data_IF_259243446530
#
_entry.id   IF_259243446530
#
_cell.length_a   1.000
_cell.length_b   1.000
_cell.length_c   1.000
_cell.angle_alpha   90.00
_cell.angle_beta   90.00
_cell.angle_gamma   90.00
#
_symmetry.space_group_name_H-M   'P 1'
#
loop_
_entity.id
_entity.type
_entity.pdbx_description
1 polymer ?
#
# COMPACT_ATOMS: atom_id res chain seq x y z
N UNK A 1 8.01 9.58 12.85
CA UNK A 1 8.06 8.48 13.35
C UNK A 1 6.90 7.70 12.30
N UNK A 2 7.46 6.50 11.67
CA UNK A 2 6.97 5.85 10.96
C UNK A 2 6.66 4.24 11.04
N UNK A 3 5.46 3.40 10.39
CA UNK A 3 5.66 2.00 10.28
C UNK A 3 5.39 1.48 9.11
N UNK A 4 6.22 0.32 8.90
CA UNK A 4 6.52 -0.47 8.01
C UNK A 4 5.77 -1.35 7.30
N UNK A 5 5.23 -2.22 6.78
CA UNK A 5 4.32 -3.24 6.40
C UNK A 5 4.93 -3.90 5.24
N UNK A 6 5.41 -5.10 5.24
CA UNK A 6 5.88 -5.26 3.60
C UNK A 6 4.58 -6.74 3.81
N UNK A 7 3.40 -6.67 3.40
CA UNK A 7 2.51 -7.42 3.07
C UNK A 7 3.17 -8.39 2.38
N UNK A 8 3.06 -8.43 1.23
CA UNK A 8 3.87 -9.08 0.16
C UNK A 8 4.48 -10.68 0.68
N UNK A 9 5.43 -10.22 1.47
CA UNK A 9 6.20 -11.16 2.30
C UNK A 9 5.84 -11.71 3.65
N UNK A 10 4.67 -11.40 3.76
CA UNK A 10 3.67 -11.92 5.07
C UNK A 10 2.89 -12.26 4.60
N UNK A 11 2.79 -13.64 3.96
CA UNK A 11 1.82 -14.24 3.15
C UNK A 11 0.79 -15.26 4.12
N UNK A 12 1.18 -15.38 5.61
CA UNK A 12 0.86 -16.01 6.68
C UNK A 12 -0.39 -14.97 7.47
N UNK A 13 0.04 -13.64 7.20
CA UNK A 13 -0.59 -12.82 8.04
C UNK A 13 -2.29 -12.52 7.35
N UNK A 14 -3.19 -12.06 8.17
CA UNK A 14 -4.62 -12.18 7.99
C UNK A 14 -4.99 -10.83 7.41
N UNK A 15 -5.99 -10.61 7.05
CA UNK A 15 -6.37 -8.95 6.48
C UNK A 15 -6.82 -8.61 8.16
N UNK A 16 -7.31 -9.52 8.74
CA UNK A 16 -7.66 -8.39 10.16
C UNK A 16 -6.20 -8.21 10.91
N UNK A 17 -5.45 -8.79 10.80
CA UNK A 17 -4.41 -8.23 11.45
C UNK A 17 -3.48 -6.93 11.15
N UNK A 18 -3.72 -7.21 9.63
CA UNK A 18 -3.34 -5.87 8.64
C UNK A 18 -4.38 -4.57 9.04
N UNK A 19 -5.38 -4.98 9.56
CA UNK A 19 -6.53 -4.02 9.99
C UNK A 19 -5.98 -3.34 11.60
N UNK A 20 -5.69 -4.33 12.17
CA UNK A 20 -5.15 -3.98 13.64
C UNK A 20 -3.96 -3.24 13.55
N UNK A 21 -2.89 -3.46 13.05
CA UNK A 21 -1.46 -2.59 12.68
C UNK A 21 -1.71 -1.27 11.96
N UNK A 22 -3.14 -0.82 11.47
CA UNK A 22 -3.55 0.33 10.80
C UNK A 22 -4.06 1.16 12.25
N UNK A 23 -5.15 0.62 12.60
CA UNK A 23 -5.50 1.00 14.35
C UNK A 23 -4.05 1.03 15.00
N UNK A 24 -3.10 0.54 15.15
CA UNK A 24 -2.26 0.83 16.19
C UNK A 24 -1.63 1.60 15.64
N UNK A 25 -1.34 2.08 14.40
CA UNK A 25 -0.63 3.35 13.37
C UNK A 25 -1.44 4.62 13.85
N UNK A 26 -2.61 4.41 13.45
CA UNK A 26 -3.87 5.48 13.79
C UNK A 26 -3.47 5.95 15.68
N UNK A 27 -3.51 4.98 16.09
CA UNK A 27 -3.04 5.00 17.86
C UNK A 27 -2.42 5.80 18.09
N UNK A 28 -0.94 5.81 17.57
CA UNK A 28 -0.04 6.32 17.68
C UNK A 28 0.50 7.71 16.87
N UNK A 29 -0.45 7.98 16.13
CA UNK A 29 -0.29 9.07 15.27
C UNK A 29 0.88 8.97 14.44
N UNK A 30 1.36 7.62 13.69
CA UNK A 30 2.24 7.17 12.91
C UNK A 30 1.84 7.19 11.22
N UNK A 31 2.92 7.29 10.14
CA UNK A 31 2.63 6.46 9.21
C UNK A 31 3.02 5.28 8.59
N UNK A 32 1.82 4.48 8.06
CA UNK A 32 2.01 3.04 7.56
C UNK A 32 2.64 3.29 6.11
N UNK A 33 3.71 2.93 6.21
CA UNK A 33 4.39 2.54 4.75
C UNK A 33 4.22 1.18 4.38
N UNK A 34 3.69 1.06 3.35
CA UNK A 34 2.75 0.05 2.85
C UNK A 34 3.68 -0.44 1.38
N UNK A 35 4.22 -1.34 1.93
CA UNK A 35 4.62 -2.44 0.79
C UNK A 35 3.30 -3.45 0.31
N UNK A 36 2.71 -3.32 -0.83
CA UNK A 36 0.80 -4.05 -0.89
C UNK A 36 1.75 -4.92 -1.11
N UNK A 37 0.18 -6.27 -0.70
CA UNK A 37 -0.36 -7.61 -1.09
C UNK A 37 0.21 -8.48 -2.31
N UNK A 38 -0.07 -7.70 -3.13
CA UNK A 38 0.21 -8.11 -4.32
C UNK A 38 0.84 -7.11 -5.56
N UNK A 39 1.64 -7.62 -6.64
CA UNK A 39 2.12 -6.54 -7.76
C UNK A 39 1.49 -7.12 -8.74
N UNK A 40 1.88 -6.22 -10.19
CA UNK A 40 1.57 -6.53 -11.50
C UNK A 40 -0.04 -6.26 -11.94
N UNK A 41 -0.37 -6.43 -13.20
CA UNK A 41 -1.89 -5.92 -13.41
C UNK A 41 -3.10 -7.14 -14.07
N UNK A 42 -2.93 -8.40 -13.17
CA UNK A 42 -3.58 -8.95 -12.71
C UNK A 42 -5.01 -8.45 -11.77
N UNK A 43 -6.39 -9.07 -12.73
CA UNK A 43 -7.09 -8.26 -12.16
C UNK A 43 -8.19 -8.66 -10.79
N UNK A 44 -7.45 -9.76 -10.66
CA UNK A 44 -7.76 -10.97 -9.00
C UNK A 44 -7.35 -10.52 -8.21
N UNK A 45 -5.86 -10.38 -8.08
CA UNK A 45 -4.80 -10.49 -6.98
C UNK A 45 -3.66 -9.45 -7.68
N UNK A 46 -3.51 -8.87 -8.35
CA UNK A 46 -3.26 -7.42 -9.17
C UNK A 46 -2.77 -6.63 -8.10
N UNK A 47 -1.88 -5.30 -8.40
CA UNK A 47 -1.79 -4.43 -7.73
C UNK A 47 -2.95 -3.41 -7.19
N UNK A 48 -3.71 -2.94 -7.95
CA UNK A 48 -5.07 -2.49 -8.14
C UNK A 48 -5.95 -2.77 -6.54
N UNK A 49 -6.02 -4.47 -6.85
CA UNK A 49 -6.90 -5.33 -5.95
C UNK A 49 -5.85 -4.83 -4.43
N UNK A 50 -4.72 -5.15 -4.06
CA UNK A 50 -4.29 -4.34 -3.59
C UNK A 50 -4.12 -2.99 -2.70
N UNK A 51 -4.12 -2.45 -4.17
CA UNK A 51 -4.51 -0.52 -3.43
C UNK A 51 -5.54 -0.52 -3.07
N UNK A 52 -6.75 -0.84 -3.21
CA UNK A 52 -8.15 -1.22 -3.26
C UNK A 52 -8.18 -1.59 -1.56
N UNK A 53 -7.47 -2.89 -1.17
CA UNK A 53 -7.40 -2.88 0.27
C UNK A 53 -6.58 -2.21 1.23
N UNK A 54 -5.72 -1.48 0.43
CA UNK A 54 -5.13 0.02 1.21
C UNK A 54 -5.42 1.04 1.76
N UNK A 55 -6.88 1.66 0.96
CA UNK A 55 -7.02 2.51 0.35
C UNK A 55 -8.13 2.15 1.13
N UNK A 56 -9.23 0.89 1.56
CA UNK A 56 -10.31 0.72 2.33
C UNK A 56 -9.87 0.74 4.17
N UNK A 57 -8.48 0.01 3.95
CA UNK A 57 -8.51 0.15 5.64
C UNK A 57 -7.43 2.12 6.03
N UNK A 58 -7.32 2.58 4.74
CA UNK A 58 -7.48 4.21 5.22
C UNK A 58 -8.50 4.66 5.90
N UNK A 59 -9.72 4.38 4.93
CA UNK A 59 -10.76 5.04 5.14
C UNK A 59 -11.41 4.50 6.58
N UNK A 60 -11.02 3.70 6.48
CA UNK A 60 -12.27 2.66 7.80
C UNK A 60 -11.48 3.25 9.28
N UNK A 61 -9.89 3.09 9.29
CA UNK A 61 -8.98 3.61 10.20
C UNK A 61 -8.27 5.46 10.45
N UNK A 62 -8.47 5.82 9.51
CA UNK A 62 -8.30 6.89 9.58
C UNK A 62 -6.91 7.26 9.23
N UNK A 63 -6.07 6.06 9.11
CA UNK A 63 -4.20 6.20 9.28
C UNK A 63 -3.68 6.78 8.39
N UNK A 64 -2.42 7.59 8.35
CA UNK A 64 -1.94 8.07 7.31
C UNK A 64 -1.35 6.93 6.86
N UNK A 65 -1.06 6.98 5.55
CA UNK A 65 -0.45 6.29 4.41
C UNK A 65 0.39 6.43 3.22
N UNK A 66 1.80 6.42 3.41
CA UNK A 66 2.33 6.15 2.34
C UNK A 66 2.62 4.98 1.37
N UNK A 67 2.15 4.57 0.55
CA UNK A 67 2.39 4.01 -0.94
C UNK A 67 3.62 3.60 -0.94
N UNK A 68 4.42 2.16 -1.16
CA UNK A 68 5.83 2.46 -1.24
C UNK A 68 5.79 1.79 -2.53
N UNK A 69 7.01 2.57 -3.36
CA UNK A 69 7.15 2.21 -4.97
C UNK A 69 6.50 2.00 -5.68
N UNK A 70 5.27 3.03 -5.76
CA UNK A 70 4.12 2.57 -6.42
C UNK A 70 4.03 1.90 -8.43
N UNK A 71 4.74 2.58 -8.60
CA UNK A 71 5.32 2.88 -9.81
C UNK A 71 5.64 1.33 -10.74
N UNK A 72 6.64 0.63 -9.97
CA UNK A 72 7.23 -0.47 -9.75
C UNK A 72 6.61 -1.84 -9.53
N UNK A 73 5.65 -1.75 -8.53
CA UNK A 73 4.46 -2.20 -8.34
C UNK A 73 3.16 -2.79 -8.85
N UNK A 74 2.29 -1.67 -9.42
CA UNK A 74 1.51 -1.55 -10.67
C UNK A 74 2.10 -1.79 -12.28
N UNK A 75 3.21 -1.64 -12.04
CA UNK A 75 3.34 -1.79 -13.99
C UNK A 75 2.45 -1.12 -15.14
N UNK A 76 2.03 -1.93 -15.95
CA UNK A 76 1.59 -1.55 -16.73
C UNK A 76 -0.11 -0.34 -16.18
N UNK A 77 -0.42 -0.46 -14.98
CA UNK A 77 -1.57 -0.31 -14.21
C UNK A 77 -1.16 0.92 -13.16
N UNK A 78 -0.24 1.41 -14.08
CA UNK A 78 0.39 2.46 -12.84
C UNK A 78 -0.51 3.98 -12.62
N UNK A 79 -0.85 4.60 -13.85
CA UNK A 79 -1.89 5.72 -14.69
C UNK A 79 -3.29 5.65 -13.69
N UNK A 80 -3.82 4.41 -14.16
CA UNK A 80 -4.99 3.82 -12.82
C UNK A 80 -4.84 3.78 -11.65
N UNK A 81 -3.46 3.12 -10.90
CA UNK A 81 -3.36 3.30 -9.49
C UNK A 81 -3.31 4.83 -8.62
N UNK A 82 -2.12 5.45 -9.68
CA UNK A 82 -2.28 7.34 -9.38
C UNK A 82 -3.91 8.14 -9.28
N UNK A 83 -4.56 7.75 -10.49
CA UNK A 83 -6.09 8.03 -10.60
C UNK A 83 -6.67 7.67 -9.05
N UNK A 84 -6.46 6.36 -8.48
CA UNK A 84 -7.49 6.49 -7.38
C UNK A 84 -6.90 6.77 -6.34
N UNK A 85 -5.30 6.89 -6.19
CA UNK A 85 -4.48 7.89 -5.13
C UNK A 85 -5.27 9.26 -5.09
N UNK A 86 -5.06 10.01 -5.81
CA UNK A 86 -6.12 11.41 -6.44
C UNK A 86 -7.08 11.41 -6.23
N UNK A 87 -8.12 10.72 -6.13
CA UNK A 87 -9.17 10.72 -5.70
C UNK A 87 -9.72 10.49 -4.37
N UNK A 88 -8.94 9.49 -3.60
CA UNK A 88 -8.71 9.19 -2.03
C UNK A 88 -8.33 10.61 -1.70
N UNK A 89 -7.30 10.86 -2.29
CA UNK A 89 -6.80 12.15 -1.46
C UNK A 89 -7.63 13.33 -1.66
N UNK A 90 -8.02 13.40 -2.52
CA UNK A 90 -9.46 14.73 -2.53
C UNK A 90 -10.68 14.78 -2.06
N UNK A 91 -10.85 13.25 -1.69
CA UNK A 91 -11.89 12.73 -0.89
C UNK A 91 -11.60 12.88 0.72
N UNK A 92 -10.72 13.71 1.00
CA UNK A 92 -9.98 13.68 2.41
C UNK A 92 -8.92 12.59 3.26
N UNK A 93 -8.48 11.64 2.57
CA UNK A 93 -7.59 10.76 2.88
C UNK A 93 -6.20 11.22 2.79
N UNK A 94 -5.23 10.86 3.97
CA UNK A 94 -3.93 11.41 4.41
C UNK A 94 -3.05 10.22 3.72
N UNK A 95 -2.75 10.29 2.19
CA UNK A 95 -2.34 9.38 1.57
C UNK A 95 -0.93 9.87 0.21
N UNK A 96 0.06 9.53 0.18
CA UNK A 96 1.29 9.72 -0.58
C UNK A 96 1.76 8.41 -1.08
N UNK A 97 2.72 8.27 -1.98
CA UNK A 97 3.37 7.50 -2.72
C UNK A 97 4.85 8.05 -2.90
N UNK A 98 5.22 7.01 -3.04
CA UNK A 98 6.95 7.41 -3.75
C UNK A 98 7.14 6.10 -4.98
N UNK A 99 8.19 6.90 -5.66
CA UNK A 99 8.91 5.62 -6.30
C UNK A 99 10.38 5.91 -6.63
N UNK A 100 11.03 4.79 -7.46
CA UNK A 100 12.64 5.06 -7.72
C UNK A 100 12.40 5.07 -9.50
N UNK A 101 13.73 5.90 -10.10
CA UNK A 101 13.57 6.00 -11.06
C UNK A 101 14.07 5.29 -12.09
N UNK A 102 13.96 3.95 -11.51
CA UNK A 102 14.76 2.54 -12.70
C UNK A 102 13.10 1.80 -12.83
N UNK A 103 13.14 0.80 -13.98
CA UNK A 103 12.04 0.09 -14.41
C UNK A 103 12.55 -1.36 -13.89
N UNK A 104 13.32 -1.40 -13.04
CA UNK A 104 13.19 -2.86 -12.45
C UNK A 104 13.02 -2.88 -10.91
N UNK A 105 12.45 -3.99 -10.32
CA UNK A 105 12.58 -4.00 -8.92
C UNK A 105 13.73 -4.99 -8.42
N UNK A 106 14.14 -4.99 -6.98
CA UNK A 106 14.87 -5.59 -6.58
C UNK A 106 14.57 -6.21 -4.78
N UNK A 107 14.28 -7.22 -4.25
CA UNK A 107 13.79 -8.22 -3.85
C UNK A 107 14.54 -8.94 -3.54
N UNK A 108 15.36 -9.59 -2.70
CA UNK A 108 16.27 -10.13 -1.71
C UNK A 108 15.78 -10.19 -1.07
N UNK A 109 15.15 -11.61 -0.22
CA UNK A 109 14.50 -11.93 1.77
C UNK A 109 15.05 -13.08 1.11
N UNK A 110 16.52 -13.30 1.76
CA UNK A 110 17.35 -14.88 1.93
C UNK A 110 16.60 -15.32 3.73
N UNK A 111 16.84 -15.91 3.91
CA UNK A 111 16.57 -16.70 5.52
C UNK A 111 18.00 -17.40 5.80
#
# INVERSE_FOLDING_TARGET
MAVGFGIHYVSGATRWEIVECFRLAKKYNVCCHVHMRYFGAQEKNGSLAALQEVLALGACTRAAINVCHLHSTCLSVTDKALELLHDARKNGMNITTEFYPYMAGCSDINS
#
